data_IF_738787458922
#
_entry.id   IF_738787458922
#
_cell.length_a   1.000
_cell.length_b   1.000
_cell.length_c   1.000
_cell.angle_alpha   90.00
_cell.angle_beta   90.00
_cell.angle_gamma   90.00
#
_symmetry.space_group_name_H-M   'P 1'
#
loop_
_entity.id
_entity.type
_entity.pdbx_description
1 polymer ?
#
# COMPACT_ATOMS: atom_id res chain seq x y z
N UNK A 1 6.26 7.14 76.85
CA UNK A 1 4.98 7.23 76.11
C UNK A 1 5.82 8.47 75.02
N UNK A 2 5.58 7.95 73.94
CA UNK A 2 6.19 8.76 72.78
C UNK A 2 5.03 8.67 71.58
N UNK A 3 4.16 8.89 70.91
CA UNK A 3 3.09 9.20 70.39
C UNK A 3 3.69 8.89 68.61
N UNK A 4 3.04 7.85 67.71
CA UNK A 4 2.73 7.64 66.96
C UNK A 4 2.24 8.94 65.69
N UNK A 5 3.11 9.46 64.64
CA UNK A 5 2.07 10.20 63.77
C UNK A 5 2.45 9.40 62.22
N UNK A 6 1.38 9.54 61.40
CA UNK A 6 0.56 8.88 60.84
C UNK A 6 1.29 9.28 59.20
N UNK A 7 2.34 8.79 58.51
CA UNK A 7 3.02 9.44 57.79
C UNK A 7 1.52 8.71 56.28
N UNK A 8 0.92 10.02 55.75
CA UNK A 8 0.38 9.58 54.79
C UNK A 8 0.73 9.91 53.58
N UNK A 9 0.88 8.64 52.98
CA UNK A 9 1.72 8.49 51.42
C UNK A 9 0.72 8.56 50.34
N UNK A 10 0.71 9.62 49.72
CA UNK A 10 0.07 10.26 48.53
C UNK A 10 -0.07 9.04 47.66
N UNK A 11 -1.24 8.95 47.13
CA UNK A 11 -1.18 8.08 46.05
C UNK A 11 -0.84 9.04 44.71
N UNK A 12 0.15 8.62 44.00
CA UNK A 12 -0.32 9.36 43.04
C UNK A 12 -0.80 8.75 41.62
N UNK A 13 -2.13 9.06 41.44
CA UNK A 13 -2.72 8.43 40.00
C UNK A 13 -1.59 9.57 38.73
N UNK A 14 -1.19 7.99 38.11
CA UNK A 14 -0.52 8.75 36.85
C UNK A 14 -1.67 8.72 35.52
N UNK A 15 -2.19 9.73 35.58
CA UNK A 15 -3.15 9.83 34.39
C UNK A 15 -2.20 9.64 33.23
N UNK A 16 -2.27 8.48 32.64
CA UNK A 16 -2.05 7.71 31.11
C UNK A 16 -2.83 8.85 30.60
N UNK A 17 -2.83 9.83 30.07
CA UNK A 17 -3.16 10.66 28.94
C UNK A 17 -3.11 9.98 28.00
N UNK A 18 -3.40 8.52 27.56
CA UNK A 18 -3.42 7.94 26.24
C UNK A 18 -3.70 9.06 25.35
N UNK A 19 -2.70 9.35 24.60
CA UNK A 19 -2.97 9.94 23.32
C UNK A 19 -3.51 9.37 22.10
N UNK A 20 -4.82 8.63 21.82
CA UNK A 20 -5.55 8.26 21.20
C UNK A 20 -4.80 8.68 19.83
N UNK A 21 -3.86 8.41 19.11
CA UNK A 21 -3.28 8.40 17.88
C UNK A 21 -4.34 8.19 17.08
N UNK A 22 -5.31 9.24 16.67
CA UNK A 22 -6.00 9.57 15.14
C UNK A 22 -6.01 9.27 14.30
N UNK A 23 -6.26 8.10 13.64
CA UNK A 23 -5.43 6.85 12.94
C UNK A 23 -6.27 8.17 11.49
N UNK A 24 -5.44 8.08 10.40
CA UNK A 24 -6.33 8.73 9.07
C UNK A 24 -7.49 8.13 8.72
N UNK A 25 -8.36 8.68 8.12
CA UNK A 25 -9.32 7.64 7.76
C UNK A 25 -9.41 6.58 6.39
N UNK A 26 -9.39 6.26 5.98
CA UNK A 26 -9.47 5.06 4.83
C UNK A 26 -9.63 5.65 3.52
N UNK A 27 -8.94 5.48 2.73
CA UNK A 27 -9.09 6.35 0.93
C UNK A 27 -10.54 5.53 0.98
N UNK A 28 -10.46 6.81 0.34
CA UNK A 28 -12.44 7.23 -0.57
C UNK A 28 -12.78 5.85 -1.27
N UNK A 29 -11.44 5.49 -1.93
CA UNK A 29 -11.46 4.37 -3.22
C UNK A 29 -11.56 2.71 -2.97
N UNK A 30 -10.64 2.70 -1.53
CA UNK A 30 -11.11 0.85 -0.53
C UNK A 30 -12.37 0.51 -1.06
N UNK A 31 -11.96 -0.92 -1.29
CA UNK A 31 -13.15 -1.24 -1.75
C UNK A 31 -12.61 -3.08 -1.19
N UNK A 32 -13.74 -3.24 -0.34
CA UNK A 32 -13.96 -4.77 0.09
C UNK A 32 -14.97 -5.00 -0.31
N UNK A 33 -15.43 -6.09 -0.94
CA UNK A 33 -16.40 -6.65 -1.08
C UNK A 33 -17.35 -7.44 -0.52
N UNK A 34 -18.76 -7.15 0.24
CA UNK A 34 -19.52 -7.49 1.19
C UNK A 34 -19.13 -8.61 1.56
N UNK A 35 -18.99 -9.66 0.27
CA UNK A 35 -19.32 -11.28 0.40
C UNK A 35 -17.59 -11.80 0.61
N UNK A 36 -16.70 -10.94 1.25
CA UNK A 36 -15.49 -10.91 1.09
C UNK A 36 -15.18 -11.44 2.50
N UNK A 37 -14.35 -12.96 2.50
CA UNK A 37 -13.96 -13.56 3.95
C UNK A 37 -12.58 -13.94 3.49
N UNK A 38 -11.93 -13.30 4.94
CA UNK A 38 -10.65 -14.04 4.87
C UNK A 38 -10.39 -16.01 4.62
N UNK A 39 -9.36 -15.91 3.51
CA UNK A 39 -8.89 -17.11 3.25
C UNK A 39 -8.18 -17.96 4.52
N UNK A 40 -9.01 -19.30 4.73
CA UNK A 40 -8.23 -20.14 5.94
C UNK A 40 -6.28 -19.93 5.91
N UNK A 41 -5.40 -19.55 7.01
CA UNK A 41 -4.41 -19.10 7.19
C UNK A 41 -3.71 -20.66 6.22
N UNK A 42 -3.50 -21.40 6.35
CA UNK A 42 -3.04 -22.30 5.63
C UNK A 42 -3.07 -22.06 3.71
N UNK A 43 -4.64 -21.37 3.51
CA UNK A 43 -4.47 -21.06 1.74
C UNK A 43 -3.24 -20.93 0.85
N UNK A 44 -3.22 -20.85 -0.58
CA UNK A 44 -2.05 -20.75 -1.57
C UNK A 44 -2.76 -19.32 -1.64
N UNK A 45 -1.83 -18.40 -1.57
CA UNK A 45 -2.32 -16.42 -1.89
C UNK A 45 -1.13 -16.82 -3.46
N UNK A 46 -1.49 -16.42 -4.65
CA UNK A 46 -0.71 -16.43 -5.50
C UNK A 46 -0.38 -14.92 -5.76
N UNK A 47 0.34 -14.21 -5.96
CA UNK A 47 0.92 -12.96 -6.07
C UNK A 47 1.98 -12.55 -7.57
N UNK A 48 0.90 -11.48 -8.37
CA UNK A 48 1.56 -11.46 -9.31
C UNK A 48 3.18 -10.45 -9.40
N UNK A 49 3.64 -10.32 -9.91
CA UNK A 49 4.87 -9.62 -9.88
C UNK A 49 4.31 -8.26 -9.78
N UNK A 50 4.74 -7.41 -8.99
CA UNK A 50 4.64 -5.95 -8.45
C UNK A 50 4.83 -5.09 -9.73
N UNK A 51 3.99 -4.17 -9.74
CA UNK A 51 4.26 -3.13 -10.96
C UNK A 51 4.20 -1.99 -10.28
N UNK A 52 5.23 -0.69 -11.08
CA UNK A 52 5.37 0.30 -10.84
C UNK A 52 4.71 1.61 -11.79
N UNK A 53 3.78 2.47 -11.25
CA UNK A 53 3.22 3.20 -12.07
C UNK A 53 4.50 4.31 -12.74
N UNK A 54 4.88 4.60 -12.22
CA UNK A 54 5.81 5.70 -12.47
C UNK A 54 7.74 5.10 -12.91
N UNK A 55 8.17 5.14 -13.68
CA UNK A 55 9.42 5.06 -13.62
C UNK A 55 10.61 4.83 -12.45
N UNK A 56 10.80 5.73 -12.11
CA UNK A 56 11.32 6.39 -10.59
C UNK A 56 10.62 5.39 -9.12
N UNK A 57 9.88 4.73 -9.67
CA UNK A 57 9.63 3.88 -8.25
C UNK A 57 10.04 2.43 -8.79
N UNK A 58 10.27 1.90 -9.66
CA UNK A 58 10.56 0.33 -10.08
C UNK A 58 11.80 0.49 -9.10
N UNK A 59 12.50 0.90 -8.38
CA UNK A 59 13.89 -0.11 -7.42
C UNK A 59 12.96 -0.08 -6.32
N UNK A 60 11.75 0.62 -6.36
CA UNK A 60 11.13 -0.06 -5.36
C UNK A 60 10.31 -1.68 -5.13
N UNK A 61 10.57 -1.95 -6.13
CA UNK A 61 9.01 -2.97 -6.71
C UNK A 61 9.90 -4.41 -5.93
N UNK A 62 11.51 -4.57 -5.51
CA UNK A 62 12.10 -6.17 -5.00
C UNK A 62 11.85 -5.55 -3.11
N UNK A 63 11.58 -4.41 -3.28
CA UNK A 63 11.28 -3.79 -1.29
C UNK A 63 9.73 -4.27 -1.36
N UNK A 64 8.96 -4.24 -2.27
CA UNK A 64 7.21 -4.40 -1.69
C UNK A 64 7.16 -6.01 -2.38
N UNK A 65 8.13 -6.56 -3.31
CA UNK A 65 8.12 -7.85 -3.28
C UNK A 65 7.98 -9.04 -1.57
N UNK A 66 9.10 -8.40 -1.37
CA UNK A 66 9.87 -8.81 -0.17
C UNK A 66 9.02 -9.01 0.79
N UNK A 67 8.42 -7.52 0.87
CA UNK A 67 7.34 -6.83 2.25
C UNK A 67 6.71 -8.33 2.27
N UNK A 68 5.78 -7.93 1.08
CA UNK A 68 4.23 -8.90 0.99
C UNK A 68 4.45 -9.93 1.19
N UNK A 69 5.68 -11.06 0.92
CA UNK A 69 5.72 -12.11 1.11
C UNK A 69 5.97 -12.80 2.58
N UNK A 70 6.95 -11.83 3.12
CA UNK A 70 7.32 -11.73 4.63
C UNK A 70 5.95 -11.69 4.97
N UNK A 71 5.30 -10.51 5.11
CA UNK A 71 3.92 -10.85 5.88
C UNK A 71 2.78 -11.19 5.81
N UNK A 72 2.52 -11.83 4.29
CA UNK A 72 1.30 -12.78 4.24
C UNK A 72 1.64 -13.99 4.81
N UNK A 73 3.15 -14.40 4.23
CA UNK A 73 3.91 -15.40 5.71
C UNK A 73 3.37 -15.90 6.54
N UNK A 74 3.92 -13.98 7.40
CA UNK A 74 3.61 -14.26 9.19
C UNK A 74 2.75 -14.27 9.21
N UNK A 75 1.50 -14.17 7.99
CA UNK A 75 -0.16 -14.14 8.70
C UNK A 75 -0.71 -15.58 8.51
N UNK A 76 -0.01 -16.74 8.39
CA UNK A 76 -0.04 -18.10 7.94
C UNK A 76 0.21 -18.00 6.15
N UNK A 77 -0.64 -17.80 5.69
CA UNK A 77 -0.31 -18.31 4.35
C UNK A 77 0.66 -18.81 3.73
N UNK A 78 0.60 -19.57 2.81
CA UNK A 78 1.33 -20.14 2.05
C UNK A 78 1.02 -19.18 0.42
N UNK A 79 2.50 -18.56 0.17
CA UNK A 79 2.57 -17.61 -0.61
C UNK A 79 3.40 -18.07 -2.03
N UNK A 80 3.42 -17.90 -3.32
CA UNK A 80 3.66 -17.82 -4.17
C UNK A 80 3.93 -16.98 -4.77
N UNK A 81 5.32 -16.36 -5.51
CA UNK A 81 4.83 -15.41 -6.95
C UNK A 81 5.17 -15.94 -8.26
N UNK A 82 3.96 -14.83 -8.92
CA UNK A 82 4.07 -15.53 -10.60
C UNK A 82 5.58 -14.83 -11.05
N UNK A 83 6.47 -15.63 -11.63
CA UNK A 83 7.40 -15.24 -12.24
C UNK A 83 7.55 -14.37 -13.36
N UNK A 84 7.90 -12.84 -13.42
CA UNK A 84 7.57 -11.92 -14.72
C UNK A 84 7.61 -12.67 -16.17
N UNK A 85 8.13 -13.48 -16.64
CA UNK A 85 8.50 -14.01 -17.47
C UNK A 85 6.87 -14.71 -17.86
N UNK A 86 6.80 -15.59 -16.71
CA UNK A 86 5.56 -16.21 -17.22
C UNK A 86 3.74 -15.63 -17.04
N UNK A 87 4.08 -14.60 -15.84
CA UNK A 87 3.13 -13.56 -16.49
C UNK A 87 3.27 -12.86 -17.62
N UNK A 88 4.35 -12.16 -18.13
CA UNK A 88 4.22 -11.40 -19.51
C UNK A 88 3.84 -12.53 -20.56
N UNK A 89 3.98 -13.84 -20.42
CA UNK A 89 3.16 -14.66 -21.63
C UNK A 89 2.28 -14.97 -21.49
N UNK A 90 1.77 -15.12 -20.21
CA UNK A 90 -0.24 -15.68 -20.27
C UNK A 90 -1.12 -14.05 -20.36
N UNK A 91 -0.12 -12.65 -19.71
CA UNK A 91 -0.74 -11.44 -19.57
C UNK A 91 -1.06 -11.17 -21.45
N UNK A 92 0.16 -11.77 -21.97
CA UNK A 92 -0.35 -11.49 -23.36
C UNK A 92 -1.55 -12.52 -24.76
N UNK A 93 -1.17 -13.52 -24.09
CA UNK A 93 -1.97 -14.25 -24.76
C UNK A 93 -3.63 -13.95 -24.20
N UNK A 94 -4.21 -13.12 -23.05
CA UNK A 94 -5.08 -13.02 -22.36
C UNK A 94 -5.62 -11.59 -22.89
N UNK A 95 -4.74 -10.86 -23.11
CA UNK A 95 -5.10 -9.50 -24.33
C UNK A 95 -5.23 -9.76 -25.86
N UNK A 96 -4.61 -10.84 -26.50
CA UNK A 96 -5.35 -11.43 -27.30
C UNK A 96 -6.83 -12.10 -27.25
N UNK A 97 -6.63 -12.75 -26.51
CA UNK A 97 -7.84 -13.58 -26.50
C UNK A 97 -9.39 -12.64 -26.26
N UNK A 98 -9.12 -11.31 -25.87
CA UNK A 98 -10.10 -10.24 -25.74
C UNK A 98 -10.15 -9.45 -26.66
N UNK A 99 -9.42 -9.64 -27.82
CA UNK A 99 -8.95 -8.60 -28.80
C UNK A 99 -8.51 -7.17 -28.31
N UNK A 100 -7.84 -7.38 -28.08
CA UNK A 100 -6.94 -6.35 -27.43
C UNK A 100 -7.25 -5.16 -26.49
N UNK A 101 -6.49 -4.71 -25.41
CA UNK A 101 -7.20 -3.73 -24.38
C UNK A 101 -6.80 -2.25 -25.00
N UNK A 102 -6.25 -2.01 -26.01
CA UNK A 102 -6.28 -0.59 -26.54
C UNK A 102 -7.10 -0.54 -27.85
N UNK A 103 -8.02 0.45 -28.00
CA UNK A 103 -8.59 1.14 -29.25
C UNK A 103 -7.79 1.16 -30.40
N UNK A 104 -7.82 0.98 -31.54
CA UNK A 104 -6.47 0.98 -32.79
C UNK A 104 -6.60 2.05 -33.12
N UNK A 105 -7.23 3.31 -33.04
CA UNK A 105 -7.36 4.31 -33.67
C UNK A 105 -6.91 5.67 -32.58
N UNK A 106 -7.23 5.10 -31.56
CA UNK A 106 -6.84 6.50 -30.64
C UNK A 106 -6.05 6.16 -29.56
N UNK A 107 -5.77 5.13 -29.40
CA UNK A 107 -4.98 4.46 -27.92
C UNK A 107 -5.23 4.30 -26.99
N UNK A 108 -7.00 4.60 -26.54
CA UNK A 108 -7.31 4.46 -25.23
C UNK A 108 -7.66 2.95 -24.95
N UNK A 109 -7.53 3.45 -23.56
CA UNK A 109 -7.76 1.94 -22.76
C UNK A 109 -9.13 1.62 -22.95
N UNK A 110 -9.36 -0.23 -23.44
CA UNK A 110 -10.49 -0.27 -23.99
C UNK A 110 -11.28 -0.80 -22.21
N UNK A 111 -11.34 -0.44 -21.32
CA UNK A 111 -11.66 -0.53 -19.97
C UNK A 111 -12.31 -2.35 -19.82
N UNK A 112 -13.49 -2.22 -20.54
CA UNK A 112 -14.55 -3.68 -20.50
C UNK A 112 -13.82 -4.85 -20.48
N UNK A 113 -12.13 -4.77 -21.68
CA UNK A 113 -11.95 -5.41 -22.02
C UNK A 113 -10.41 -6.08 -21.53
N UNK A 114 -9.76 -4.91 -20.57
CA UNK A 114 -8.97 -4.94 -19.11
C UNK A 114 -9.42 -5.25 -18.78
N UNK A 115 -10.64 -5.43 -18.25
CA UNK A 115 -11.23 -6.40 -16.69
C UNK A 115 -11.70 -7.42 -17.30
N UNK A 116 -11.91 -7.84 -18.66
CA UNK A 116 -12.14 -9.05 -18.78
C UNK A 116 -10.59 -10.11 -18.84
N UNK A 117 -9.66 -9.39 -19.68
CA UNK A 117 -8.36 -10.11 -19.37
C UNK A 117 -7.52 -10.18 -18.11
N UNK A 118 -7.47 -9.47 -17.28
CA UNK A 118 -7.53 -9.51 -15.60
C UNK A 118 -8.18 -11.12 -15.35
N UNK A 119 -9.47 -10.66 -15.18
CA UNK A 119 -10.29 -11.90 -15.06
C UNK A 119 -9.96 -13.34 -15.46
N UNK A 120 -9.91 -13.45 -17.11
CA UNK A 120 -9.07 -14.49 -17.55
C UNK A 120 -7.85 -14.58 -16.81
N UNK A 121 -6.98 -14.23 -16.53
CA UNK A 121 -5.08 -13.97 -16.05
C UNK A 121 -5.54 -15.01 -14.67
N UNK A 122 -6.43 -13.86 -14.09
CA UNK A 122 -6.96 -14.29 -12.45
C UNK A 122 -7.64 -16.36 -12.61
N UNK A 123 -7.94 -16.24 -13.25
CA UNK A 123 -8.53 -17.90 -13.22
C UNK A 123 -7.84 -18.90 -14.09
N UNK A 124 -6.99 -18.71 -14.94
CA UNK A 124 -5.88 -19.48 -15.40
C UNK A 124 -4.88 -19.86 -14.61
N UNK A 125 -4.64 -18.49 -13.78
CA UNK A 125 -3.82 -18.72 -12.16
C UNK A 125 -4.19 -19.23 -11.34
N UNK A 126 -5.13 -19.37 -10.93
CA UNK A 126 -5.96 -19.96 -10.22
C UNK A 126 -6.15 -21.42 -10.27
N UNK A 127 -6.27 -21.58 -11.31
CA UNK A 127 -6.78 -23.18 -12.52
C UNK A 127 -5.41 -23.94 -12.06
N UNK A 128 -3.95 -23.44 -12.47
CA UNK A 128 -2.89 -24.52 -12.47
C UNK A 128 -2.59 -24.43 -11.16
N UNK A 129 -2.84 -23.27 -10.19
CA UNK A 129 -2.24 -23.01 -8.63
C UNK A 129 -2.71 -24.12 -7.30
N UNK A 130 -4.49 -23.72 -7.53
CA UNK A 130 -5.51 -23.79 -6.94
C UNK A 130 -5.53 -22.84 -5.98
N UNK A 131 -5.04 -21.56 -5.78
CA UNK A 131 -4.68 -20.70 -5.16
C UNK A 131 -6.13 -19.71 -4.49
N UNK A 132 -6.60 -19.67 -3.20
CA UNK A 132 -7.47 -19.25 -2.79
C UNK A 132 -7.60 -17.39 -3.26
N UNK A 133 -6.99 -16.88 -3.49
CA UNK A 133 -6.29 -15.06 -4.02
C UNK A 133 -5.37 -15.37 -4.75
N UNK A 134 -5.57 -14.78 -5.72
CA UNK A 134 -4.74 -13.79 -6.58
C UNK A 134 -4.42 -12.19 -6.14
N UNK A 135 -3.31 -11.71 -5.96
CA UNK A 135 -3.01 -10.49 -5.34
C UNK A 135 -2.51 -10.01 -6.58
N UNK A 136 -2.60 -8.67 -7.46
CA UNK A 136 -1.75 -7.66 -7.88
C UNK A 136 -1.46 -6.50 -7.22
N UNK A 137 -0.09 -6.23 -6.58
CA UNK A 137 0.85 -5.26 -6.13
C UNK A 137 0.99 -4.49 -6.71
N UNK A 138 1.06 -2.97 -6.44
CA UNK A 138 1.14 -1.77 -7.22
C UNK A 138 1.76 -0.67 -6.17
N UNK A 139 3.17 0.11 -6.53
CA UNK A 139 3.56 1.13 -6.28
C UNK A 139 2.79 1.98 -7.25
N UNK A 140 1.97 3.04 -6.79
CA UNK A 140 1.74 4.28 -7.03
C UNK A 140 1.81 5.49 -6.66
N UNK A 141 1.59 6.90 -7.33
CA UNK A 141 1.67 7.63 -6.60
C UNK A 141 0.21 8.48 -6.89
N UNK A 142 -0.31 9.06 -5.30
CA UNK A 142 -1.59 9.45 -4.67
C UNK A 142 -1.47 10.70 -4.08
N UNK A 143 -2.89 11.33 -4.48
CA UNK A 143 -2.72 12.64 -4.49
C UNK A 143 -2.30 12.75 -2.21
N UNK A 144 -2.16 12.96 -1.57
CA UNK A 144 -2.00 13.76 -0.29
C UNK A 144 -2.48 14.82 -0.06
N UNK A 145 -3.40 14.92 0.85
CA UNK A 145 -3.63 16.34 1.69
C UNK A 145 -2.63 16.91 2.87
N UNK A 146 -2.57 17.95 2.25
CA UNK A 146 -1.45 18.94 2.93
C UNK A 146 -1.71 19.71 3.61
N UNK A 147 -1.05 19.83 4.86
CA UNK A 147 -2.08 21.09 5.74
C UNK A 147 -0.64 21.19 6.59
N UNK A 148 -0.13 22.39 6.82
CA UNK A 148 1.02 22.98 7.66
C UNK A 148 2.16 22.23 7.45
N UNK A 149 3.05 21.66 8.61
CA UNK A 149 4.12 20.42 7.94
C UNK A 149 3.95 19.08 7.86
N UNK A 150 2.68 18.72 7.33
CA UNK A 150 2.34 17.13 7.18
C UNK A 150 1.75 16.83 6.34
N UNK A 151 1.70 15.85 5.64
CA UNK A 151 1.06 15.22 4.27
C UNK A 151 0.45 14.28 4.95
N UNK A 152 -1.14 14.07 4.68
CA UNK A 152 -2.24 12.64 4.86
C UNK A 152 -2.34 12.28 3.78
N UNK A 153 -2.49 10.86 3.43
CA UNK A 153 -3.08 10.10 2.98
C UNK A 153 -2.92 8.23 2.91
N UNK A 154 -3.94 7.98 2.36
CA UNK A 154 -3.90 6.23 2.55
C UNK A 154 -3.57 5.46 4.13
N UNK A 155 -4.44 5.87 5.18
CA UNK A 155 -3.65 5.82 6.43
C UNK A 155 -2.43 5.85 7.46
N UNK A 156 -1.87 6.90 6.42
CA UNK A 156 -0.70 7.78 6.83
C UNK A 156 -0.89 9.09 7.12
N UNK A 157 0.30 9.50 8.04
CA UNK A 157 0.67 10.68 8.06
C UNK A 157 2.11 10.84 7.92
N UNK A 158 3.09 11.70 7.23
CA UNK A 158 4.37 12.02 7.50
C UNK A 158 4.30 13.87 7.29
N UNK A 159 5.62 14.12 7.98
CA UNK A 159 6.03 15.67 7.65
C UNK A 159 6.74 15.51 6.36
N UNK A 160 6.25 16.94 5.87
CA UNK A 160 6.89 17.05 4.41
C UNK A 160 8.34 17.14 4.33
N UNK A 161 9.22 16.66 3.70
CA UNK A 161 10.81 16.15 3.77
C UNK A 161 10.77 17.91 3.28
N UNK A 162 11.91 18.83 4.40
CA UNK A 162 12.30 20.30 3.24
C UNK A 162 14.03 20.67 3.76
N UNK A 163 14.73 20.65 2.22
CA UNK A 163 16.01 20.77 2.74
C UNK A 163 16.44 22.33 2.38
N UNK A 164 17.35 23.40 2.83
CA UNK A 164 18.51 24.32 2.41
C UNK A 164 17.38 25.63 3.43
N UNK A 165 16.67 25.03 4.43
CA UNK A 165 16.42 26.33 5.22
C UNK A 165 16.87 25.59 6.80
N UNK A 166 16.89 26.80 8.10
CA UNK A 166 17.58 26.09 9.05
C UNK A 166 16.49 26.23 9.91
N UNK A 167 15.14 26.51 9.63
CA UNK A 167 13.91 26.69 10.49
C UNK A 167 12.48 25.77 10.04
N UNK A 168 11.67 25.08 10.47
CA UNK A 168 11.04 23.73 9.82
C UNK A 168 9.29 24.15 9.98
N UNK A 169 9.56 25.57 9.93
CA UNK A 169 8.11 26.59 10.41
C UNK A 169 7.19 26.67 9.26
N UNK A 170 8.03 26.41 7.47
CA UNK A 170 7.32 26.84 6.74
C UNK A 170 5.95 25.74 6.79
N UNK A 171 4.79 26.64 6.80
CA UNK A 171 3.18 25.97 6.47
C UNK A 171 2.85 25.77 4.98
N UNK A 172 2.22 24.78 4.57
CA UNK A 172 1.89 24.28 3.07
C UNK A 172 0.58 24.36 3.67
N UNK A 173 -0.34 24.49 2.86
CA UNK A 173 -2.01 24.18 2.48
C UNK A 173 -2.06 24.01 0.76
N UNK A 174 -2.61 22.50 0.69
CA UNK A 174 -3.10 22.21 -0.42
C UNK A 174 -2.81 20.79 -0.58
N UNK A 175 -1.98 19.96 -1.62
CA UNK A 175 -1.87 18.80 -1.77
C UNK A 175 -0.62 18.53 -2.53
N UNK A 176 0.27 17.17 -2.22
CA UNK A 176 1.13 16.70 -2.59
C UNK A 176 1.40 15.27 -3.41
N UNK A 177 2.29 14.74 -4.25
CA UNK A 177 2.03 13.43 -4.78
C UNK A 177 2.99 12.88 -3.50
N UNK A 178 2.15 11.71 -3.11
CA UNK A 178 2.78 10.43 -2.55
C UNK A 178 2.84 9.25 -2.91
N UNK A 179 3.64 8.70 -2.19
CA UNK A 179 3.87 6.95 -2.49
C UNK A 179 2.81 6.72 -1.92
N UNK A 180 2.14 5.28 -2.17
CA UNK A 180 1.70 4.18 -1.69
C UNK A 180 1.66 2.70 -2.38
N UNK A 181 1.16 2.18 -1.37
CA UNK A 181 0.97 0.53 -2.15
C UNK A 181 -0.10 0.16 -2.44
N UNK A 182 -0.56 0.06 -3.33
CA UNK A 182 -2.02 -0.23 -3.86
C UNK A 182 -1.61 -2.20 -4.47
N UNK A 183 -3.27 -2.70 -3.51
CA UNK A 183 -3.14 -4.09 -3.54
C UNK A 183 -4.92 -4.43 -3.95
N UNK A 184 -4.87 -5.06 -5.65
CA UNK A 184 -5.94 -5.78 -5.90
C UNK A 184 -6.22 -7.10 -5.70
N UNK A 185 -6.97 -7.88 -4.79
CA UNK A 185 -6.85 -9.36 -4.89
C UNK A 185 -8.40 -9.99 -5.29
N UNK A 186 -8.17 -10.94 -5.97
CA UNK A 186 -9.29 -11.61 -7.06
C UNK A 186 -9.12 -12.84 -6.72
N UNK A 187 -10.70 -13.46 -6.21
CA UNK A 187 -11.24 -14.88 -6.12
C UNK A 187 -10.76 -15.86 -7.52
N UNK A 188 -11.14 -17.05 -7.61
CA UNK A 188 -10.53 -18.00 -8.71
C UNK A 188 -11.42 -17.73 -9.44
N UNK A 189 -12.66 -16.95 -9.48
CA UNK A 189 -13.88 -16.72 -10.38
C UNK A 189 -13.35 -15.10 -11.43
N UNK A 190 -12.21 -15.00 -11.07
CA UNK A 190 -11.77 -13.64 -11.52
C UNK A 190 -12.22 -12.01 -10.94
N UNK A 191 -13.62 -12.71 -9.75
CA UNK A 191 -13.46 -11.19 -9.58
C UNK A 191 -13.04 -10.45 -8.38
N UNK A 192 -13.10 -9.08 -8.05
CA UNK A 192 -12.10 -8.60 -7.23
C UNK A 192 -12.94 -8.65 -6.32
N UNK A 193 -12.21 -8.96 -5.05
CA UNK A 193 -13.01 -8.93 -3.31
C UNK A 193 -12.21 -7.73 -2.99
N UNK A 194 -10.96 -7.41 -3.62
CA UNK A 194 -10.37 -6.21 -2.39
C UNK A 194 -9.39 -5.38 -3.24
N UNK A 195 -9.91 -4.43 -3.19
CA UNK A 195 -8.70 -3.01 -3.54
C UNK A 195 -8.27 -2.25 -2.35
N UNK A 196 -7.47 -2.09 -2.20
CA UNK A 196 -7.06 -1.69 -0.53
C UNK A 196 -5.56 -0.30 -1.31
N UNK A 197 -5.40 0.42 -0.21
CA UNK A 197 -4.42 1.42 -0.26
C UNK A 197 -3.27 1.61 1.38
N UNK A 198 -2.30 1.76 1.29
CA UNK A 198 -1.44 1.82 2.23
C UNK A 198 -0.01 3.14 1.79
N UNK A 199 -0.36 3.90 2.93
CA UNK A 199 0.34 5.55 2.28
C UNK A 199 2.00 4.87 2.89
N UNK A 200 3.17 5.23 2.02
CA UNK A 200 4.35 4.65 2.33
C UNK A 200 5.46 6.21 2.71
N UNK A 201 5.39 6.94 1.66
CA UNK A 201 6.63 8.04 1.39
C UNK A 201 6.02 8.94 0.84
N UNK A 202 6.86 10.07 1.37
CA UNK A 202 6.92 11.45 -0.02
C UNK A 202 7.98 11.46 -0.61
N UNK A 203 7.90 10.28 -1.97
CA UNK A 203 9.05 11.15 -3.24
C UNK A 203 9.60 12.16 -3.39
N UNK A 204 8.86 12.99 -2.96
CA UNK A 204 9.81 15.08 -3.00
C UNK A 204 10.26 15.17 -1.97
N UNK A 205 10.76 16.15 -1.78
CA UNK A 205 11.77 16.68 -1.05
C UNK A 205 11.15 18.25 -1.75
N UNK A 206 11.34 18.94 -0.82
CA UNK A 206 11.22 20.55 -1.03
C UNK A 206 12.41 21.41 -0.58
N UNK A 207 13.07 22.13 -1.81
CA UNK A 207 14.24 22.65 -1.92
C UNK A 207 14.02 24.26 -1.93
N UNK A 208 14.16 24.23 -0.54
CA UNK A 208 13.50 26.06 -0.38
C UNK A 208 14.48 26.87 -0.69
N UNK A 209 15.70 26.40 -1.03
CA UNK A 209 16.56 27.48 -1.68
C UNK A 209 16.48 28.19 -3.37
N UNK A 210 16.08 26.91 -3.52
CA UNK A 210 15.90 27.17 -5.11
C UNK A 210 14.19 26.91 -5.47
N UNK A 211 13.57 26.54 -4.83
CA UNK A 211 11.56 26.67 -4.71
C UNK A 211 11.63 25.78 -5.50
N UNK A 212 12.05 24.66 -5.32
CA UNK A 212 11.91 23.43 -6.14
C UNK A 212 11.25 22.29 -5.59
N UNK A 213 10.31 21.30 -6.01
CA UNK A 213 10.23 19.60 -5.49
C UNK A 213 11.61 18.97 -6.07
N UNK A 214 12.33 17.83 -5.49
CA UNK A 214 13.24 17.50 -5.87
C UNK A 214 12.79 15.62 -5.45
N UNK A 215 12.71 14.75 -6.38
CA UNK A 215 12.89 13.32 -5.79
C UNK A 215 13.61 13.04 -4.96
N UNK A 216 13.95 12.10 -3.96
CA UNK A 216 14.49 12.01 -3.30
C UNK A 216 15.46 10.63 -3.14
N UNK A 217 16.38 10.93 -3.24
CA UNK A 217 17.38 9.92 -3.69
C UNK A 217 17.47 8.55 -2.67
N UNK A 218 17.23 8.77 -1.41
CA UNK A 218 17.07 8.13 -0.42
C UNK A 218 15.55 6.92 -0.17
N UNK A 219 14.59 7.44 -1.08
CA UNK A 219 13.36 7.35 -0.83
C UNK A 219 13.18 5.92 -0.54
N UNK A 220 14.19 4.44 -1.32
CA UNK A 220 14.02 3.25 -0.87
C UNK A 220 15.41 2.95 -0.12
N UNK A 221 15.94 3.62 0.49
CA UNK A 221 17.21 3.57 1.09
C UNK A 221 16.99 2.53 2.37
N UNK A 222 15.29 2.54 2.81
CA UNK A 222 15.09 1.97 4.14
C UNK A 222 13.66 0.70 3.76
N UNK A 223 13.56 -0.09 4.28
CA UNK A 223 12.13 -1.02 4.06
C UNK A 223 11.35 -0.58 4.75
N UNK A 224 11.14 0.10 5.44
CA UNK A 224 10.72 0.53 6.73
C UNK A 224 9.31 0.71 6.21
N UNK A 225 9.45 2.00 5.26
CA UNK A 225 8.22 2.93 4.85
C UNK A 225 7.45 1.76 4.25
N UNK A 226 7.66 1.53 3.45
CA UNK A 226 6.95 0.02 2.54
C UNK A 226 6.22 -0.75 2.82
N UNK A 227 7.27 -1.44 4.24
CA UNK A 227 6.77 -2.29 5.05
C UNK A 227 5.67 -1.46 5.82
N UNK A 228 5.11 -0.85 6.51
CA UNK A 228 4.37 -0.33 7.11
C UNK A 228 2.90 0.19 5.96
N UNK A 229 3.23 1.05 5.10
CA UNK A 229 2.49 0.46 3.74
C UNK A 229 1.42 -0.54 3.35
N UNK A 230 2.61 -1.47 2.99
CA UNK A 230 2.08 -2.87 3.25
C UNK A 230 1.36 -4.01 4.29
N UNK A 231 1.53 -3.24 5.21
CA UNK A 231 0.97 -3.99 6.45
C UNK A 231 -0.49 -2.83 6.54
N UNK A 232 -0.79 -1.35 6.30
CA UNK A 232 -1.62 -0.93 6.33
C UNK A 232 -2.86 -1.49 4.86
N UNK A 233 -2.16 -1.70 3.48
CA UNK A 233 -3.22 -2.14 2.99
C UNK A 233 -3.46 -3.93 2.82
N UNK A 234 -2.71 -4.70 3.60
CA UNK A 234 -2.80 -5.86 4.00
C UNK A 234 -4.23 -5.71 5.34
N UNK A 235 -4.26 -4.52 5.51
CA UNK A 235 -5.13 -4.80 6.71
C UNK A 235 -6.32 -5.46 7.18
N UNK A 236 -7.18 -5.81 5.76
CA UNK A 236 -8.43 -6.29 6.06
C UNK A 236 -7.91 -8.07 6.02
N UNK A 237 -6.89 -8.33 5.44
CA UNK A 237 -6.37 -9.69 5.43
C UNK A 237 -5.73 -10.07 6.63
N UNK A 238 -4.95 -9.20 7.49
CA UNK A 238 -4.28 -9.24 8.55
C UNK A 238 -4.73 -9.10 9.75
N UNK A 239 -6.24 -8.42 10.54
CA UNK A 239 -6.66 -8.53 11.47
C UNK A 239 -7.29 -9.54 12.04
N UNK A 240 -7.14 -10.09 13.08
CA UNK A 240 -7.66 -11.02 13.63
C UNK A 240 -9.02 -11.20 14.75
#
# INVERSE_FOLDING_TARGET
MQKLLPICSLVSLLLLSACAAIHPPAPADDYVAPSFRRPDPAALIVMLPPEADEAELQPGIDILKNQLHKQLRAAGYRVVLLEQKNYDTMWAEEIVAVGGIYDKNNGNLRRPEFVRAVGYLVQRVTAETKAALVIHPRLVIRKAALSGSGAVWDGQQRRVPVVGLGDSTMTYDGSVGALSVSLAAYTPNGELVLRTHGGASLPYRVNALESKHELRLDLFARDTELAEAVTLSLAPMLKK
#
